data_IF_982694581705
#
_entry.id   IF_982694581705
#
_cell.length_a   1.000
_cell.length_b   1.000
_cell.length_c   1.000
_cell.angle_alpha   90.00
_cell.angle_beta   90.00
_cell.angle_gamma   90.00
#
_symmetry.space_group_name_H-M   'P 1'
#
loop_
_entity.id
_entity.type
_entity.pdbx_description
1 polymer ?
#
# COMPACT_ATOMS: atom_id res chain seq x y z
N UNK A 1 -25.70 17.10 28.72
CA UNK A 1 -24.42 16.73 28.33
C UNK A 1 -23.43 16.82 27.28
N UNK A 2 -22.31 18.06 27.09
CA UNK A 2 -21.82 18.37 26.08
C UNK A 2 -20.88 17.20 25.33
N UNK A 3 -20.73 17.28 23.84
CA UNK A 3 -20.07 16.74 23.96
C UNK A 3 -18.05 16.84 23.66
N UNK A 4 -17.47 15.85 24.36
CA UNK A 4 -15.77 15.69 24.08
C UNK A 4 -15.22 16.63 23.09
N UNK A 5 -14.09 17.53 23.26
CA UNK A 5 -13.65 17.47 21.80
C UNK A 5 -12.42 16.52 21.75
N UNK A 6 -12.28 16.45 20.51
CA UNK A 6 -10.96 15.68 20.20
C UNK A 6 -9.55 16.78 20.67
N UNK A 7 -8.79 15.94 21.36
CA UNK A 7 -7.43 16.54 21.68
C UNK A 7 -6.51 16.23 20.17
N UNK A 8 -5.96 17.24 19.67
CA UNK A 8 -4.71 16.91 18.76
C UNK A 8 -3.88 15.80 19.05
N UNK A 9 -3.36 15.28 18.12
CA UNK A 9 -2.18 14.73 18.89
C UNK A 9 -0.83 15.49 18.74
N UNK A 10 0.16 14.90 19.73
CA UNK A 10 1.15 16.11 20.12
C UNK A 10 2.06 16.03 18.83
N UNK A 11 2.51 17.11 18.46
CA UNK A 11 3.73 17.30 17.53
C UNK A 11 4.87 16.47 17.53
N UNK A 12 5.71 15.78 17.22
CA UNK A 12 6.80 14.71 16.94
C UNK A 12 7.91 15.85 17.69
N UNK A 13 8.08 16.13 19.20
CA UNK A 13 8.99 16.94 19.60
C UNK A 13 10.73 16.03 19.61
N UNK A 14 11.28 16.75 19.06
CA UNK A 14 12.90 15.92 18.88
C UNK A 14 13.17 15.89 20.81
N UNK A 15 13.37 14.32 20.84
CA UNK A 15 13.69 14.06 21.66
C UNK A 15 15.87 14.46 22.25
N UNK A 16 16.34 15.09 22.61
CA UNK A 16 17.33 15.50 23.05
C UNK A 16 18.02 14.37 24.04
N UNK A 17 19.04 13.28 23.46
CA UNK A 17 19.51 12.12 24.50
C UNK A 17 20.58 13.48 24.66
N UNK A 18 21.16 13.57 26.03
CA UNK A 18 22.83 13.26 26.39
C UNK A 18 23.19 12.38 26.96
N UNK A 19 24.10 12.60 25.86
CA UNK A 19 25.00 11.34 26.48
C UNK A 19 26.56 12.54 27.11
N UNK A 20 26.75 11.90 28.08
CA UNK A 20 28.60 12.04 29.19
C UNK A 20 29.25 11.07 29.05
N UNK A 21 29.87 11.61 28.30
CA UNK A 21 31.46 11.06 28.11
C UNK A 21 32.12 11.43 29.07
N UNK A 22 33.17 10.68 30.01
CA UNK A 22 34.33 10.85 30.92
C UNK A 22 35.57 10.90 30.22
N UNK A 23 36.22 12.19 29.95
CA UNK A 23 37.62 12.37 29.78
C UNK A 23 38.56 12.29 30.62
N UNK A 24 39.70 12.38 30.32
CA UNK A 24 40.78 12.06 31.66
C UNK A 24 40.83 13.26 32.00
N UNK A 25 40.65 13.91 33.16
CA UNK A 25 40.57 15.08 33.46
C UNK A 25 42.30 15.34 34.22
N UNK A 26 43.41 16.04 33.55
CA UNK A 26 44.66 16.53 34.10
C UNK A 26 44.02 17.57 35.18
N UNK A 27 44.63 17.89 36.17
CA UNK A 27 44.02 18.81 37.62
C UNK A 27 44.73 19.91 36.77
N UNK A 28 44.08 20.93 36.25
CA UNK A 28 44.30 22.78 36.18
C UNK A 28 43.30 22.74 35.40
N UNK A 29 42.60 23.62 35.79
CA UNK A 29 41.68 25.04 34.75
C UNK A 29 40.62 24.03 33.96
N UNK A 30 39.07 24.40 34.07
CA UNK A 30 38.11 24.96 33.34
C UNK A 30 37.53 23.62 32.35
N UNK A 31 37.08 22.57 32.46
CA UNK A 31 36.26 21.84 31.50
C UNK A 31 35.02 22.52 30.66
N UNK A 32 35.70 22.36 29.68
CA UNK A 32 34.93 23.00 28.46
C UNK A 32 33.65 21.85 28.28
N UNK A 33 32.35 22.08 28.56
CA UNK A 33 31.56 21.56 28.38
C UNK A 33 31.49 21.50 26.75
N UNK A 34 31.80 20.32 25.54
CA UNK A 34 31.28 20.46 24.16
C UNK A 34 30.37 19.90 24.12
N UNK A 35 28.90 21.07 23.91
CA UNK A 35 27.87 20.07 23.53
C UNK A 35 27.22 19.62 22.29
N UNK A 36 27.62 18.53 22.03
CA UNK A 36 27.16 17.93 20.25
C UNK A 36 25.99 18.16 20.62
N UNK A 37 25.21 18.42 19.13
CA UNK A 37 23.84 18.39 19.14
C UNK A 37 23.64 17.72 17.94
N UNK A 38 23.44 16.53 18.50
CA UNK A 38 23.55 15.45 17.25
C UNK A 38 21.62 15.73 16.76
N UNK A 39 21.51 16.32 15.70
CA UNK A 39 20.55 16.22 14.89
C UNK A 39 19.94 15.24 14.18
N UNK A 40 19.41 14.29 15.03
CA UNK A 40 18.87 12.91 14.24
C UNK A 40 17.87 13.57 13.29
N UNK A 41 17.95 13.29 11.67
CA UNK A 41 17.38 13.50 11.09
C UNK A 41 16.34 11.86 10.56
N UNK A 42 15.36 11.94 11.45
CA UNK A 42 14.55 10.61 11.35
C UNK A 42 14.38 10.87 9.61
N UNK A 43 14.63 10.23 9.03
CA UNK A 43 14.17 9.93 7.36
C UNK A 43 12.44 9.36 7.47
N UNK A 44 11.80 10.53 6.49
CA UNK A 44 10.07 10.38 6.52
C UNK A 44 10.04 8.60 5.95
N UNK A 45 8.84 8.00 6.26
CA UNK A 45 8.93 6.81 5.71
C UNK A 45 8.26 6.69 4.19
N UNK A 46 8.67 5.78 3.29
CA UNK A 46 8.25 5.95 2.51
C UNK A 46 7.18 5.00 1.68
N UNK A 47 6.13 5.40 0.88
CA UNK A 47 5.23 4.64 0.56
C UNK A 47 5.36 4.47 -0.80
N UNK A 48 4.49 3.31 -1.80
CA UNK A 48 4.43 2.80 -2.86
C UNK A 48 3.30 2.48 -3.14
N UNK A 49 2.54 3.71 -4.00
CA UNK A 49 0.93 2.87 -4.53
C UNK A 49 0.97 2.49 -5.99
N UNK A 50 0.62 1.53 -6.10
CA UNK A 50 0.81 1.28 -7.84
C UNK A 50 -0.92 1.44 -8.11
N UNK A 51 -0.80 1.77 -9.32
CA UNK A 51 -2.65 2.70 -9.99
C UNK A 51 -2.71 3.66 -9.70
N UNK A 52 -2.37 4.44 -8.83
CA UNK A 52 -2.18 5.56 -8.04
C UNK A 52 -2.72 7.02 -8.82
N UNK A 53 -2.87 6.88 -10.15
CA UNK A 53 -3.55 8.09 -10.71
C UNK A 53 -4.88 8.69 -10.22
N UNK A 54 -6.00 7.52 -10.23
CA UNK A 54 -7.28 7.95 -9.82
C UNK A 54 -8.04 6.80 -8.79
N UNK A 55 -9.33 7.11 -8.49
CA UNK A 55 -9.90 6.07 -7.89
C UNK A 55 -9.18 5.66 -6.51
N UNK A 56 -9.38 4.74 -6.09
CA UNK A 56 -8.68 3.98 -4.86
C UNK A 56 -7.50 4.20 -4.44
N UNK A 57 -6.29 4.08 -5.69
CA UNK A 57 -5.30 3.91 -5.21
C UNK A 57 -4.66 5.90 -5.37
N UNK A 58 -5.72 6.72 -5.79
CA UNK A 58 -5.27 8.43 -5.33
C UNK A 58 -5.58 8.53 -4.34
N UNK A 59 -6.84 7.97 -3.62
CA UNK A 59 -7.22 8.16 -2.52
C UNK A 59 -5.94 8.01 -0.94
N UNK A 60 -5.71 6.84 -1.75
CA UNK A 60 -4.60 5.77 -0.76
C UNK A 60 -3.69 6.47 -1.26
N UNK A 61 -3.20 7.02 -1.64
CA UNK A 61 -1.77 7.95 -1.71
C UNK A 61 -1.77 9.31 -1.27
N UNK A 62 -3.08 10.18 -1.00
CA UNK A 62 -3.32 11.24 -0.61
C UNK A 62 -3.32 11.17 1.14
N UNK A 63 -4.24 10.04 1.64
CA UNK A 63 -4.39 9.86 2.86
C UNK A 63 -3.03 9.09 3.64
N UNK A 64 -2.08 8.18 2.90
CA UNK A 64 -0.80 8.35 3.50
C UNK A 64 0.17 9.05 3.15
N UNK A 65 0.08 10.24 2.40
CA UNK A 65 1.14 11.36 2.53
C UNK A 65 0.49 12.05 3.28
N UNK A 66 -1.00 12.39 3.72
CA UNK A 66 -1.39 13.52 4.71
C UNK A 66 -0.70 12.57 6.09
N UNK A 67 -0.44 11.71 6.53
CA UNK A 67 0.11 10.77 7.33
C UNK A 67 1.45 10.87 7.61
N UNK A 68 2.31 12.12 6.84
CA UNK A 68 3.37 11.82 7.04
C UNK A 68 4.75 10.99 6.13
N UNK A 69 4.02 10.59 5.23
CA UNK A 69 5.10 9.73 4.27
C UNK A 69 5.22 10.29 3.00
N UNK A 70 6.56 10.15 2.62
CA UNK A 70 6.92 10.35 1.25
C UNK A 70 6.18 9.12 0.08
N UNK A 71 5.11 9.56 -0.55
CA UNK A 71 3.97 8.52 -1.64
C UNK A 71 4.92 8.82 -2.97
N UNK A 72 5.21 7.53 -3.25
CA UNK A 72 5.48 6.87 -4.85
C UNK A 72 4.21 6.54 -5.49
N UNK A 73 4.00 7.77 -5.94
CA UNK A 73 2.63 7.52 -6.88
C UNK A 73 2.57 7.17 -8.61
N UNK A 74 2.28 5.11 -8.30
CA UNK A 74 3.07 4.48 -9.42
C UNK A 74 1.93 5.19 -10.03
N UNK A 75 2.40 5.05 -11.65
CA UNK A 75 1.18 4.75 -12.79
C UNK A 75 2.00 4.61 -14.12
N UNK A 76 1.13 4.19 -14.91
CA UNK A 76 1.54 3.59 -16.59
C UNK A 76 1.12 4.61 -17.56
N UNK A 77 0.97 5.54 -17.07
CA UNK A 77 0.44 6.46 -18.24
C UNK A 77 1.42 7.93 -17.82
N UNK A 78 2.45 8.59 -18.46
CA UNK A 78 3.13 9.45 -17.41
C UNK A 78 2.48 10.76 -17.21
N UNK A 79 1.60 11.25 -18.19
CA UNK A 79 0.85 12.07 -18.19
C UNK A 79 -0.28 12.17 -17.47
N UNK A 80 -1.11 11.86 -16.79
CA UNK A 80 -1.89 11.33 -16.13
C UNK A 80 -1.55 11.11 -14.65
N UNK A 81 -0.40 10.41 -14.40
CA UNK A 81 0.25 10.00 -13.48
C UNK A 81 0.92 11.16 -12.42
N UNK A 82 1.95 12.46 -13.69
CA UNK A 82 2.29 13.58 -13.82
C UNK A 82 1.28 14.59 -12.81
N UNK A 83 0.00 14.75 -13.24
CA UNK A 83 -0.94 15.54 -13.33
C UNK A 83 -1.40 15.28 -11.93
N UNK A 84 -2.04 13.61 -11.42
CA UNK A 84 -2.58 13.39 -10.01
C UNK A 84 -1.45 13.33 -9.57
N UNK A 85 0.10 13.49 -9.18
CA UNK A 85 0.82 13.88 -8.26
C UNK A 85 1.30 15.27 -8.10
N UNK A 86 1.23 16.15 -9.31
CA UNK A 86 0.91 17.55 -9.22
C UNK A 86 -0.77 18.06 -8.55
N UNK A 87 -1.38 17.62 -8.52
CA UNK A 87 -2.62 18.16 -7.96
C UNK A 87 -2.46 17.43 -6.50
N UNK A 88 -2.10 16.22 -5.47
CA UNK A 88 -1.53 15.99 -4.58
C UNK A 88 -0.67 16.92 -3.76
N UNK A 89 0.68 17.24 -4.74
CA UNK A 89 1.87 18.50 -4.37
C UNK A 89 1.16 19.75 -4.02
N UNK A 90 0.27 20.24 -5.02
CA UNK A 90 -0.40 20.86 -4.14
C UNK A 90 -1.44 21.59 -3.51
N UNK A 91 -1.56 20.21 -2.40
CA UNK A 91 -2.18 20.12 -1.19
C UNK A 91 -1.29 20.01 -0.04
N UNK A 92 0.35 20.40 -0.82
CA UNK A 92 1.56 20.19 0.42
C UNK A 92 1.46 19.11 0.80
N UNK A 93 1.53 17.63 -0.06
CA UNK A 93 1.70 16.50 -0.18
C UNK A 93 2.77 15.99 -0.62
N UNK A 94 3.53 15.14 0.39
CA UNK A 94 5.04 14.73 -0.45
C UNK A 94 4.74 13.77 -1.18
N UNK A 95 4.23 14.12 -2.42
CA UNK A 95 4.01 12.89 -3.19
C UNK A 95 4.51 13.22 -4.85
N UNK A 96 4.97 12.04 -5.18
CA UNK A 96 6.01 11.91 -6.29
C UNK A 96 5.74 11.21 -7.30
N UNK A 97 5.53 11.57 -8.63
CA UNK A 97 5.38 10.08 -9.45
C UNK A 97 6.39 9.18 -9.89
N UNK A 98 6.02 8.19 -9.99
CA UNK A 98 6.93 7.40 -10.46
C UNK A 98 6.23 6.25 -12.03
N UNK A 99 6.64 6.09 -12.79
CA UNK A 99 6.47 5.27 -14.23
C UNK A 99 6.13 3.88 -13.33
N UNK A 100 5.34 3.60 -13.51
CA UNK A 100 4.77 1.82 -13.32
C UNK A 100 3.79 1.52 -13.82
N UNK A 101 4.16 0.82 -14.76
CA UNK A 101 3.69 -0.58 -15.30
C UNK A 101 3.51 -1.44 -14.91
N UNK A 102 3.08 -2.59 -14.07
CA UNK A 102 2.39 -3.73 -13.51
C UNK A 102 2.86 -4.62 -14.40
N UNK A 103 2.92 -4.70 -15.68
CA UNK A 103 2.76 -5.69 -16.55
C UNK A 103 4.13 -5.85 -17.15
N UNK A 104 5.35 -4.66 -16.99
CA UNK A 104 6.36 -4.73 -17.56
C UNK A 104 7.45 -4.26 -16.54
N UNK A 105 8.47 -5.35 -16.82
CA UNK A 105 9.49 -5.57 -15.73
C UNK A 105 10.13 -4.73 -16.23
N UNK A 106 10.40 -4.04 -17.06
CA UNK A 106 11.50 -2.81 -17.41
C UNK A 106 10.68 -1.76 -16.74
N UNK A 107 9.79 -1.39 -16.63
CA UNK A 107 9.50 -0.37 -15.60
C UNK A 107 9.48 -0.44 -14.19
N UNK A 108 9.39 -2.15 -14.06
CA UNK A 108 9.24 -2.44 -11.96
C UNK A 108 11.06 -2.29 -11.65
N UNK A 109 11.89 -2.43 -12.55
CA UNK A 109 13.23 -2.42 -12.09
C UNK A 109 13.82 -1.38 -11.97
N UNK A 110 12.90 -0.66 -13.13
CA UNK A 110 13.75 1.30 -12.99
C UNK A 110 12.90 1.92 -11.73
N UNK A 111 12.10 1.28 -11.45
CA UNK A 111 10.80 1.82 -10.41
C UNK A 111 11.85 1.29 -8.77
N UNK A 112 12.07 0.30 -8.97
CA UNK A 112 12.75 -0.50 -7.99
C UNK A 112 14.35 0.00 -7.77
N UNK A 113 15.13 0.51 -8.58
CA UNK A 113 16.19 0.95 -8.65
C UNK A 113 16.49 2.66 -8.23
N UNK A 114 15.33 3.01 -8.84
CA UNK A 114 15.08 4.46 -8.35
C UNK A 114 14.83 4.76 -7.26
N UNK A 115 13.69 4.01 -6.14
CA UNK A 115 13.54 4.02 -4.97
C UNK A 115 15.20 3.65 -4.19
N UNK A 116 15.39 2.86 -4.95
CA UNK A 116 16.80 2.46 -4.06
C UNK A 116 17.65 3.28 -3.71
N UNK A 117 17.99 4.46 -5.30
CA UNK A 117 18.72 5.74 -4.90
C UNK A 117 18.41 6.62 -4.41
N UNK A 118 17.11 6.86 -4.23
CA UNK A 118 16.66 8.18 -3.70
C UNK A 118 16.18 8.08 -2.31
N UNK A 119 16.13 6.67 -1.88
CA UNK A 119 15.44 6.51 -0.44
C UNK A 119 16.24 5.04 0.48
N UNK A 120 16.74 4.53 -0.36
CA UNK A 120 17.06 3.38 0.16
C UNK A 120 16.62 1.94 0.86
N UNK A 121 15.35 2.36 0.95
CA UNK A 121 14.56 1.42 1.57
C UNK A 121 13.13 1.80 1.21
N UNK A 122 11.82 1.16 1.45
CA UNK A 122 10.73 1.23 1.03
C UNK A 122 9.89 0.61 2.54
N UNK A 123 8.73 1.17 2.93
CA UNK A 123 8.30 1.01 4.48
C UNK A 123 7.09 0.04 3.97
N UNK A 124 6.04 0.93 2.91
CA UNK A 124 4.56 0.49 2.28
C UNK A 124 4.73 0.36 1.07
N UNK A 125 4.27 -0.96 1.05
CA UNK A 125 3.40 -1.26 -0.65
C UNK A 125 2.29 -1.70 -0.80
N UNK A 126 1.81 -0.73 -1.08
CA UNK A 126 0.56 -0.74 -1.57
C UNK A 126 0.10 -1.23 -3.24
N UNK A 127 0.15 -2.70 -3.63
CA UNK A 127 -0.72 -3.31 -4.51
C UNK A 127 -1.92 -2.79 -5.14
N UNK A 128 -2.47 -1.79 -5.48
CA UNK A 128 -3.89 -1.46 -5.89
C UNK A 128 -4.12 -1.38 -7.62
N UNK A 129 -2.95 -1.59 -8.03
CA UNK A 129 -2.83 -1.62 -9.57
C UNK A 129 -4.19 -2.96 -10.30
N UNK A 130 -5.09 -2.54 -10.85
CA UNK A 130 -6.09 -3.84 -11.21
C UNK A 130 -7.12 -3.01 -12.14
N UNK A 131 -7.49 -4.41 -13.06
CA UNK A 131 -8.30 -3.89 -14.07
C UNK A 131 -9.45 -5.09 -13.99
N UNK A 132 -10.79 -4.55 -14.38
CA UNK A 132 -11.76 -5.58 -15.02
C UNK A 132 -11.92 -5.78 -16.36
N UNK A 133 -12.51 -6.17 -16.96
CA UNK A 133 -12.78 -6.96 -18.52
C UNK A 133 -14.14 -6.84 -19.03
N UNK A 134 -14.57 -6.21 -20.19
CA UNK A 134 -15.82 -5.49 -20.08
C UNK A 134 -16.15 -7.14 -20.50
N UNK A 135 -15.43 -8.18 -21.25
CA UNK A 135 -15.63 -9.35 -22.08
C UNK A 135 -15.91 -10.48 -20.86
N UNK A 136 -15.19 -10.01 -19.74
CA UNK A 136 -15.04 -11.30 -18.68
C UNK A 136 -16.78 -11.86 -18.36
N UNK A 137 -16.95 -13.02 -18.41
CA UNK A 137 -17.78 -13.56 -17.51
C UNK A 137 -17.64 -14.88 -17.24
N UNK A 138 -18.57 -15.90 -17.01
CA UNK A 138 -19.04 -17.43 -17.16
C UNK A 138 -18.07 -18.04 -16.85
N UNK A 139 -18.09 -19.07 -16.25
CA UNK A 139 -16.73 -19.98 -16.68
C UNK A 139 -16.83 -20.62 -17.76
N UNK A 140 -18.05 -21.09 -18.23
CA UNK A 140 -17.88 -21.57 -19.38
C UNK A 140 -18.41 -20.99 -20.87
N UNK A 141 -17.91 -19.74 -20.91
CA UNK A 141 -17.84 -18.21 -21.94
C UNK A 141 -17.09 -17.79 -22.14
N UNK A 142 -15.95 -17.54 -20.81
CA UNK A 142 -14.85 -16.32 -21.08
C UNK A 142 -14.04 -17.16 -21.60
N UNK A 143 -13.37 -16.51 -22.36
CA UNK A 143 -12.09 -16.24 -23.23
C UNK A 143 -10.46 -16.77 -22.04
N UNK A 144 -9.76 -17.38 -22.76
CA UNK A 144 -8.62 -17.61 -21.82
C UNK A 144 -8.02 -16.11 -22.42
N UNK A 145 -7.91 -15.43 -23.40
CA UNK A 145 -7.20 -13.94 -23.64
C UNK A 145 -7.69 -13.13 -22.53
N UNK A 146 -8.71 -13.30 -22.24
CA UNK A 146 -9.33 -12.22 -21.46
C UNK A 146 -9.42 -12.40 -19.78
N UNK A 147 -8.74 -13.87 -19.18
CA UNK A 147 -8.28 -14.34 -18.13
C UNK A 147 -6.96 -13.93 -17.85
N UNK A 148 -5.87 -14.48 -19.17
CA UNK A 148 -4.84 -13.90 -19.22
C UNK A 148 -4.52 -12.24 -19.03
N UNK A 149 -5.54 -11.78 -19.75
CA UNK A 149 -5.04 -9.98 -19.79
C UNK A 149 -5.41 -9.52 -17.67
N UNK A 150 -6.42 -10.11 -17.28
CA UNK A 150 -6.64 -9.63 -15.71
C UNK A 150 -5.77 -10.20 -14.87
N UNK A 151 -5.29 -11.81 -15.63
CA UNK A 151 -4.14 -12.10 -14.01
C UNK A 151 -2.78 -11.52 -14.29
N UNK A 152 -2.53 -11.51 -15.54
CA UNK A 152 -1.30 -10.57 -15.80
C UNK A 152 -1.10 -9.15 -15.09
N UNK A 153 -2.66 -8.38 -14.87
CA UNK A 153 -2.09 -7.18 -13.90
C UNK A 153 -2.60 -7.36 -12.94
N UNK A 154 -3.62 -7.99 -12.22
CA UNK A 154 -4.31 -8.28 -11.02
C UNK A 154 -3.65 -9.02 -10.32
N UNK A 155 -3.36 -10.49 -10.43
CA UNK A 155 -2.06 -10.97 -10.24
C UNK A 155 0.10 -11.01 -10.12
N UNK A 156 -0.25 -11.37 -11.47
CA UNK A 156 1.26 -11.33 -11.81
C UNK A 156 1.94 -10.26 -11.49
N UNK A 157 1.39 -9.01 -11.94
CA UNK A 157 1.88 -7.59 -11.91
C UNK A 157 1.97 -7.13 -9.96
N UNK A 158 1.31 -7.53 -9.50
CA UNK A 158 1.26 -7.75 -8.04
C UNK A 158 2.62 -8.31 -7.26
N UNK A 159 2.61 -9.72 -8.23
CA UNK A 159 3.68 -10.63 -7.51
C UNK A 159 5.24 -10.04 -7.83
N UNK A 160 5.13 -9.87 -9.35
CA UNK A 160 6.62 -9.26 -9.93
C UNK A 160 6.78 -7.68 -9.26
N UNK A 161 6.27 -6.91 -8.95
CA UNK A 161 6.35 -5.44 -8.28
C UNK A 161 7.19 -5.89 -6.62
N UNK A 162 6.38 -6.76 -6.24
CA UNK A 162 6.61 -7.14 -4.41
C UNK A 162 8.24 -7.66 -4.31
N UNK A 163 8.37 -8.63 -5.82
CA UNK A 163 9.50 -9.37 -5.86
C UNK A 163 10.40 -8.34 -5.83
N UNK A 164 10.59 -7.42 -6.86
CA UNK A 164 11.44 -6.56 -7.17
C UNK A 164 11.59 -5.37 -5.96
N UNK A 165 10.54 -5.08 -4.95
CA UNK A 165 10.49 -4.15 -4.08
C UNK A 165 11.06 -4.97 -2.66
N UNK A 166 10.79 -6.23 -2.95
CA UNK A 166 11.11 -6.79 -1.32
C UNK A 166 12.71 -6.87 -0.79
N UNK A 167 13.65 -6.56 -1.44
CA UNK A 167 14.85 -6.22 -0.97
C UNK A 167 14.97 -4.74 -0.04
N UNK A 168 13.81 -3.55 -0.88
CA UNK A 168 14.03 -2.51 -0.11
C UNK A 168 12.96 -2.46 1.21
N UNK A 169 12.06 -3.51 1.01
CA UNK A 169 11.13 -3.78 2.13
C UNK A 169 11.68 -4.35 3.40
N UNK A 170 12.33 -4.98 2.99
CA UNK A 170 13.73 -5.61 4.14
C UNK A 170 14.27 -4.82 5.06
N UNK A 171 14.79 -3.76 4.18
CA UNK A 171 15.42 -2.73 5.27
C UNK A 171 14.60 -1.85 5.76
N UNK A 172 13.29 -2.28 5.73
CA UNK A 172 12.56 -0.89 6.68
C UNK A 172 12.31 -1.73 8.08
N UNK A 173 11.91 -1.39 8.93
CA UNK A 173 12.08 -1.58 10.42
C UNK A 173 11.00 -2.10 10.94
N UNK A 174 9.30 -1.66 10.03
CA UNK A 174 8.39 -2.43 10.22
C UNK A 174 7.80 -2.43 8.66
N UNK A 175 8.11 -3.28 7.71
CA UNK A 175 7.58 -3.26 6.21
C UNK A 175 6.34 -3.84 6.39
N UNK A 176 5.41 -3.75 4.96
CA UNK A 176 3.97 -4.07 4.82
C UNK A 176 3.89 -3.22 3.46
N UNK A 177 3.32 -4.80 2.83
CA UNK A 177 2.75 -5.18 1.84
C UNK A 177 0.88 -5.22 1.70
N UNK A 178 0.28 -4.40 1.20
CA UNK A 178 -1.15 -4.04 1.20
C UNK A 178 -1.83 -4.59 -0.15
N UNK A 179 -2.06 -5.88 -0.33
CA UNK A 179 -3.03 -6.16 -1.59
C UNK A 179 -4.69 -6.19 -1.42
N UNK A 180 -4.97 -4.85 -2.38
CA UNK A 180 -6.05 -4.69 -3.05
C UNK A 180 -6.93 -5.67 -3.65
N UNK A 181 -7.65 -6.48 -2.50
CA UNK A 181 -8.56 -7.46 -3.42
C UNK A 181 -10.06 -6.96 -3.32
N UNK A 182 -10.87 -8.15 -3.38
CA UNK A 182 -12.23 -7.96 -3.45
C UNK A 182 -12.89 -9.42 -2.85
N UNK A 183 -13.91 -9.19 -1.86
CA UNK A 183 -15.03 -10.05 -1.26
C UNK A 183 -15.55 -11.21 -2.88
N UNK A 184 -15.23 -10.52 -3.75
CA UNK A 184 -15.41 -11.72 -5.57
C UNK A 184 -14.00 -12.35 -5.60
N UNK A 185 -12.95 -12.19 -4.84
CA UNK A 185 -11.99 -13.26 -4.27
C UNK A 185 -11.91 -14.32 -3.28
N UNK A 186 -12.76 -14.79 -3.04
CA UNK A 186 -13.56 -15.68 -1.38
C UNK A 186 -14.26 -16.20 -1.94
N UNK A 187 -13.27 -17.42 -2.10
CA UNK A 187 -13.85 -18.97 -2.55
C UNK A 187 -15.04 -19.20 -1.40
N UNK A 188 -14.71 -19.06 -0.41
CA UNK A 188 -15.77 -19.46 0.12
C UNK A 188 -17.07 -18.87 0.09
N UNK A 189 -16.97 -17.94 0.00
CA UNK A 189 -18.35 -16.61 -0.27
C UNK A 189 -18.97 -17.26 -1.62
N UNK A 190 -17.87 -17.62 -2.36
CA UNK A 190 -18.51 -17.97 -3.93
C UNK A 190 -19.78 -19.48 -3.73
N UNK A 191 -19.43 -19.76 -2.49
CA UNK A 191 -19.89 -21.87 -2.38
C UNK A 191 -21.42 -21.23 -1.77
N UNK A 192 -21.27 -20.12 -1.37
CA UNK A 192 -22.44 -19.49 -0.59
C UNK A 192 -23.73 -19.06 -1.44
N UNK A 193 -24.75 -19.85 -1.73
CA UNK A 193 -25.45 -19.58 -2.83
C UNK A 193 -26.14 -17.95 -2.20
N UNK A 194 -26.51 -17.83 -1.33
CA UNK A 194 -27.28 -16.69 -0.45
C UNK A 194 -26.85 -15.82 -0.40
N UNK A 195 -25.40 -15.82 -0.58
CA UNK A 195 -24.39 -14.55 -0.76
C UNK A 195 -25.03 -13.05 -1.95
N UNK A 196 -25.01 -11.94 -1.53
CA UNK A 196 -26.04 -11.35 -2.11
C UNK A 196 -24.79 -11.35 -4.00
N UNK A 197 -23.62 -11.59 -3.72
CA UNK A 197 -23.51 -11.23 -5.11
C UNK A 197 -23.05 -12.52 -5.70
N UNK A 198 -23.48 -13.48 -5.44
CA UNK A 198 -23.54 -15.43 -5.92
C UNK A 198 -24.19 -15.24 -7.20
N UNK A 199 -24.53 -13.93 -7.38
CA UNK A 199 -25.20 -14.41 -9.01
C UNK A 199 -23.45 -13.46 -9.91
N UNK A 200 -22.70 -13.02 -9.48
CA UNK A 200 -21.53 -12.16 -10.19
C UNK A 200 -20.38 -13.06 -10.67
N UNK A 201 -20.59 -13.31 -12.01
CA UNK A 201 -20.04 -14.25 -12.74
C UNK A 201 -18.57 -14.01 -13.87
N UNK A 202 -17.48 -13.69 -13.07
CA UNK A 202 -16.44 -13.01 -13.78
C UNK A 202 -15.31 -13.37 -13.81
N UNK A 203 -15.61 -15.06 -14.51
CA UNK A 203 -13.99 -15.96 -13.86
C UNK A 203 -12.79 -15.19 -13.49
N UNK A 204 -12.64 -14.74 -14.57
CA UNK A 204 -10.64 -14.05 -14.88
C UNK A 204 -11.04 -12.77 -13.67
N UNK A 205 -11.59 -12.11 -13.33
CA UNK A 205 -11.41 -11.30 -11.95
C UNK A 205 -11.75 -11.59 -10.88
N UNK A 206 -12.69 -13.01 -10.47
CA UNK A 206 -12.43 -13.60 -9.32
C UNK A 206 -11.47 -14.41 -9.09
N UNK A 207 -11.02 -15.19 -10.11
CA UNK A 207 -9.61 -15.74 -9.80
C UNK A 207 -8.13 -15.08 -9.88
N UNK A 208 -8.43 -13.92 -10.60
CA UNK A 208 -7.12 -12.88 -9.84
C UNK A 208 -7.19 -12.31 -8.76
N UNK A 209 -8.52 -12.29 -8.38
CA UNK A 209 -8.31 -11.72 -6.62
C UNK A 209 -8.13 -13.02 -5.32
N UNK A 210 -8.79 -14.10 -6.03
CA UNK A 210 -8.71 -15.56 -5.12
C UNK A 210 -6.96 -15.82 -5.31
N UNK A 211 -6.43 -15.79 -6.28
CA UNK A 211 -4.72 -16.10 -6.67
C UNK A 211 -4.18 -14.45 -5.76
N UNK A 212 -4.19 -13.55 -5.80
CA UNK A 212 -3.93 -12.47 -5.25
C UNK A 212 -4.03 -12.83 -3.53
N UNK A 213 -5.37 -13.68 -3.07
CA UNK A 213 -5.31 -13.69 -1.43
C UNK A 213 -4.29 -14.91 -1.41
N UNK A 214 -4.52 -16.07 -2.32
CA UNK A 214 -3.45 -17.12 -1.89
C UNK A 214 -1.83 -16.84 -1.63
N UNK A 215 -1.46 -15.71 -2.81
CA UNK A 215 -0.01 -14.88 -2.58
C UNK A 215 0.09 -14.27 -1.38
N UNK A 216 -1.24 -13.59 -0.83
CA UNK A 216 -1.34 -12.88 0.34
C UNK A 216 -0.78 -14.01 1.60
N UNK A 217 -1.42 -15.32 1.59
CA UNK A 217 -0.95 -15.70 2.71
C UNK A 217 0.34 -16.66 2.55
N UNK A 218 0.54 -17.05 1.49
CA UNK A 218 2.01 -17.76 1.52
C UNK A 218 3.35 -16.92 2.01
N UNK A 219 3.30 -15.75 1.08
CA UNK A 219 4.29 -14.41 1.75
C UNK A 219 4.38 -14.11 2.66
N UNK A 220 3.30 -14.01 3.63
CA UNK A 220 2.86 -13.84 4.63
C UNK A 220 3.70 -14.76 5.82
N UNK A 221 3.53 -16.00 5.41
CA UNK A 221 4.21 -17.30 6.15
C UNK A 221 5.47 -16.77 5.85
N UNK A 222 5.99 -16.23 4.41
CA UNK A 222 7.68 -16.44 4.34
C UNK A 222 8.32 -15.49 5.29
N UNK A 223 7.50 -14.75 5.26
CA UNK A 223 8.24 -12.96 5.90
C UNK A 223 7.96 -13.50 7.51
N UNK A 224 7.06 -14.10 7.73
CA UNK A 224 6.76 -13.83 9.44
C UNK A 224 7.88 -13.47 10.36
N UNK A 225 9.27 -14.25 10.09
CA UNK A 225 10.30 -13.80 10.48
C UNK A 225 11.33 -12.39 10.64
N UNK A 226 10.73 -11.67 9.41
CA UNK A 226 11.51 -10.80 8.92
C UNK A 226 10.97 -9.29 8.95
N UNK A 227 9.84 -9.18 10.33
CA UNK A 227 8.93 -7.72 10.27
C UNK A 227 8.08 -7.26 9.39
N UNK A 228 7.76 -8.19 8.31
CA UNK A 228 7.05 -7.57 7.61
C UNK A 228 5.84 -8.24 6.94
N UNK A 229 4.71 -7.29 7.64
CA UNK A 229 3.49 -7.64 7.65
C UNK A 229 2.89 -7.59 5.54
N UNK A 230 1.86 -8.42 5.42
CA UNK A 230 1.23 -9.04 4.14
C UNK A 230 -0.18 -9.14 4.76
N UNK A 231 -1.15 -8.29 3.75
CA UNK A 231 -2.21 -8.95 4.32
C UNK A 231 -3.15 -8.13 2.78
N UNK A 232 -4.40 -8.73 2.39
CA UNK A 232 -5.54 -8.54 1.14
C UNK A 232 -6.24 -8.02 1.90
N UNK A 233 -6.86 -6.45 0.89
CA UNK A 233 -8.06 -5.94 1.28
C UNK A 233 -8.96 -5.76 0.66
N UNK A 234 -9.78 -5.62 1.08
CA UNK A 234 -11.59 -5.50 0.52
C UNK A 234 -11.94 -4.06 0.28
N UNK A 235 -11.66 -3.47 -0.31
CA UNK A 235 -12.37 -1.94 -0.07
C UNK A 235 -13.92 -1.63 -0.48
N UNK A 236 -14.78 -3.01 -0.40
CA UNK A 236 -16.01 -3.01 -0.92
C UNK A 236 -16.49 -2.40 -2.08
N UNK A 237 -17.44 -2.06 -2.22
CA UNK A 237 -18.19 -2.02 -3.44
C UNK A 237 -17.86 -0.36 -3.79
N UNK A 238 -16.76 -0.10 -4.22
CA UNK A 238 -16.66 1.25 -4.24
C UNK A 238 -16.89 1.61 -5.82
N UNK A 239 -16.98 3.03 -6.07
CA UNK A 239 -17.64 3.76 -7.38
C UNK A 239 -16.73 4.25 -7.84
N UNK A 240 -16.31 3.48 -8.86
CA UNK A 240 -14.65 3.78 -9.57
C UNK A 240 -15.00 3.84 -11.19
N UNK A 241 -14.02 3.66 -11.53
CA UNK A 241 -14.04 3.70 -13.58
C UNK A 241 -14.04 2.12 -13.76
N UNK A 242 -13.62 1.36 -13.03
CA UNK A 242 -13.42 -0.29 -12.88
C UNK A 242 -14.79 -0.90 -13.24
N UNK A 243 -16.00 0.26 -12.47
CA UNK A 243 -17.34 -0.64 -12.51
C UNK A 243 -18.09 0.00 -12.98
N UNK A 244 -17.72 1.03 -13.78
CA UNK A 244 -19.00 2.59 -14.63
C UNK A 244 -19.17 3.04 -12.88
N UNK A 245 -18.90 3.53 -12.25
CA UNK A 245 -19.07 4.18 -10.92
C UNK A 245 -20.71 3.33 -10.20
N UNK A 246 -20.76 2.37 -10.59
CA UNK A 246 -22.26 1.62 -10.04
C UNK A 246 -22.01 1.04 -8.55
N UNK A 247 -20.32 1.80 -7.80
CA UNK A 247 -20.82 0.94 -6.45
C UNK A 247 -21.68 1.92 -5.43
N UNK A 248 -21.31 1.39 -4.70
CA UNK A 248 -22.11 2.72 -3.47
C UNK A 248 -21.32 3.28 -2.51
N UNK A 249 -20.00 2.86 -2.32
CA UNK A 249 -19.36 3.85 -1.35
C UNK A 249 -17.93 5.04 -2.13
N UNK A 250 -18.14 5.71 -1.88
CA UNK A 250 -17.08 6.68 -2.76
C UNK A 250 -15.59 6.26 -2.13
N UNK A 251 -14.57 6.55 -3.18
CA UNK A 251 -13.70 6.24 -3.45
C UNK A 251 -12.67 6.76 -2.05
N UNK A 252 -13.00 7.59 -0.85
CA UNK A 252 -12.44 7.79 0.12
C UNK A 252 -12.96 6.90 0.93
N UNK A 253 -13.92 6.63 1.46
CA UNK A 253 -15.01 5.64 1.77
C UNK A 253 -13.94 4.02 1.60
N UNK A 254 -13.76 3.65 0.30
CA UNK A 254 -12.92 2.31 -0.14
C UNK A 254 -11.62 2.56 -0.10
N UNK A 255 -10.85 3.66 0.48
CA UNK A 255 -9.85 3.68 0.75
C UNK A 255 -9.58 3.79 2.26
N UNK A 256 -10.15 4.02 2.89
CA UNK A 256 -9.82 3.74 4.17
C UNK A 256 -9.10 2.76 5.17
N UNK A 257 -9.95 1.71 4.77
CA UNK A 257 -9.75 0.03 5.26
C UNK A 257 -8.05 -0.06 4.14
N UNK A 258 -8.00 0.46 3.57
CA UNK A 258 -6.72 0.17 2.82
C UNK A 258 -5.59 0.94 3.68
N UNK A 259 -5.79 2.30 3.83
CA UNK A 259 -4.62 2.95 4.47
C UNK A 259 -4.74 2.95 6.10
N UNK A 260 -5.77 2.05 6.69
CA UNK A 260 -6.02 1.67 7.84
C UNK A 260 -4.53 0.63 7.87
N UNK A 261 -4.79 -0.39 7.35
CA UNK A 261 -3.57 -1.14 7.32
C UNK A 261 -2.49 -1.27 6.90
N UNK A 262 -2.18 -0.66 5.44
CA UNK A 262 -1.24 0.29 5.65
C UNK A 262 -0.07 1.39 6.50
N UNK A 263 -0.83 1.56 7.22
CA UNK A 263 -0.38 2.56 8.07
C UNK A 263 -0.38 2.09 9.77
N UNK A 264 -0.54 0.31 9.90
CA UNK A 264 -0.58 -0.38 11.46
C UNK A 264 0.74 -1.01 11.21
N UNK A 265 1.58 -0.50 12.20
CA UNK A 265 3.05 -0.84 12.17
C UNK A 265 3.28 -2.32 12.60
N UNK A 266 2.52 -2.55 13.90
CA UNK A 266 2.49 -3.82 14.75
C UNK A 266 1.15 -4.62 14.37
N UNK A 267 0.86 -4.77 13.14
CA UNK A 267 -0.72 -5.00 12.87
C UNK A 267 -0.83 -6.59 12.40
N UNK A 268 -1.92 -7.45 12.42
CA UNK A 268 -1.97 -8.62 11.59
C UNK A 268 -1.11 -8.75 10.73
N UNK A 269 -0.53 -10.33 10.00
CA UNK A 269 -0.40 -10.32 8.91
C UNK A 269 -0.73 -11.81 8.55
N UNK A 270 -0.77 -12.16 7.05
CA UNK A 270 -1.44 -13.28 6.49
C UNK A 270 -3.37 -13.24 6.37
N UNK A 271 -3.71 -11.94 6.77
CA UNK A 271 -5.27 -11.78 6.85
C UNK A 271 -6.03 -11.10 5.33
N UNK A 272 -7.42 -11.52 5.53
CA UNK A 272 -8.07 -10.62 4.43
C UNK A 272 -9.37 -9.66 4.98
N UNK A 273 -9.27 -8.58 5.36
CA UNK A 273 -9.49 -7.94 6.36
C UNK A 273 -10.65 -6.71 4.94
N UNK A 274 -11.78 -6.39 5.69
CA UNK A 274 -12.45 -5.33 5.32
C UNK A 274 -13.03 -4.24 6.37
N UNK A 275 -13.42 -2.96 6.25
CA UNK A 275 -14.16 -2.59 6.96
C UNK A 275 -15.08 -3.13 7.55
N UNK A 276 -14.58 -3.45 9.60
CA UNK A 276 -15.80 -3.70 10.08
C UNK A 276 -14.98 -5.10 10.71
N UNK A 277 -13.94 -5.99 10.17
CA UNK A 277 -13.19 -7.08 10.62
C UNK A 277 -12.49 -8.18 9.30
N UNK A 278 -12.74 -9.64 9.62
CA UNK A 278 -11.94 -10.12 8.97
C UNK A 278 -12.76 -11.10 7.89
N UNK A 279 -12.37 -11.39 6.52
CA UNK A 279 -13.13 -12.19 5.75
C UNK A 279 -12.60 -13.14 5.71
N UNK A 280 -13.65 -14.20 5.50
CA UNK A 280 -13.45 -15.33 4.70
C UNK A 280 -12.60 -15.58 3.37
N UNK A 281 -11.68 -16.79 3.24
CA UNK A 281 -11.00 -16.65 1.76
C UNK A 281 -11.78 -17.60 0.98
#
# INVERSE_FOLDING_TARGET
>A
MPAGEASPAPALSAWRIKSWFWGDCQPVGYCQLISVSVKVHFMKPVALVTGANKGIGFEVARAIAQSGYVVLLGARNRATGREAAGTLTSERLDVRFVELDVTRMETISAAAARIEADFGKLDVLVNNAGIADSHDGPPSRVSIEVMERVLRTNFLGAVAVTQALLPLLRKSHAGRIVNVSSDLGSITRHGDATWKYAHVKVLGYCASKAALNMFTVQLAFELRDQGIAVNSVNPGFTATDLNAHRGQQTVKEGAAEIVRVALLEHGPSGKFLETGGELVW
#
